data_IF_207375684399
#
_entry.id   IF_207375684399
#
_cell.length_a   1.000
_cell.length_b   1.000
_cell.length_c   1.000
_cell.angle_alpha   90.00
_cell.angle_beta   90.00
_cell.angle_gamma   90.00
#
_symmetry.space_group_name_H-M   'P 1'
#
loop_
_entity.id
_entity.type
_entity.pdbx_description
1 polymer ?
#
# COMPACT_ATOMS: atom_id res chain seq x y z
N UNK A 1 -15.15 0.39 -24.33
CA UNK A 1 -13.82 0.64 -23.35
C UNK A 1 -13.73 2.21 -22.38
N UNK A 2 -14.77 2.41 -21.57
CA UNK A 2 -14.83 3.66 -20.80
C UNK A 2 -13.39 4.01 -20.30
N UNK A 3 -13.70 5.65 -20.20
CA UNK A 3 -12.53 6.24 -20.10
C UNK A 3 -11.59 6.38 -18.45
N UNK A 4 -11.94 5.17 -18.00
CA UNK A 4 -11.59 4.83 -16.51
C UNK A 4 -10.85 3.71 -16.58
N UNK A 5 -10.31 3.07 -18.02
CA UNK A 5 -9.86 1.77 -18.00
C UNK A 5 -8.17 2.31 -18.39
N UNK A 6 -7.23 3.98 -18.62
CA UNK A 6 -6.36 4.21 -18.81
C UNK A 6 -5.61 4.34 -17.47
N UNK A 7 -6.37 5.18 -16.23
CA UNK A 7 -5.64 5.20 -14.99
C UNK A 7 -5.26 3.80 -14.09
N UNK A 8 -5.35 3.17 -14.88
CA UNK A 8 -4.96 1.86 -14.01
C UNK A 8 -3.41 1.57 -14.22
N UNK A 9 -3.19 1.97 -15.51
CA UNK A 9 -1.62 1.73 -15.94
C UNK A 9 -1.18 3.09 -15.65
N UNK A 10 -1.22 3.90 -14.72
CA UNK A 10 -0.26 5.21 -14.69
C UNK A 10 -0.30 5.09 -12.97
N UNK A 11 -1.15 4.42 -12.08
CA UNK A 11 -0.81 4.18 -11.22
C UNK A 11 -0.86 2.73 -10.40
N UNK A 12 -0.08 2.62 -9.25
CA UNK A 12 0.18 0.95 -8.94
C UNK A 12 -0.71 0.69 -8.73
N UNK A 13 -2.40 1.18 -9.08
CA UNK A 13 -3.17 0.21 -8.70
C UNK A 13 -3.75 -1.55 -9.47
N UNK A 14 -4.81 -2.24 -8.59
CA UNK A 14 -5.05 -3.03 -9.52
C UNK A 14 -5.80 -2.97 -10.54
N UNK A 15 -5.48 -4.17 -11.38
CA UNK A 15 -6.51 -3.76 -12.15
C UNK A 15 -8.66 -4.53 -11.93
N UNK A 16 -8.33 -5.23 -10.96
CA UNK A 16 -9.37 -5.71 -10.30
C UNK A 16 -10.49 -4.26 -9.60
N UNK A 17 -11.91 -4.05 -10.86
CA UNK A 17 -12.61 -2.66 -10.19
C UNK A 17 -13.15 -2.56 -8.58
N UNK A 18 -12.96 -3.99 -8.11
CA UNK A 18 -14.06 -4.11 -6.64
C UNK A 18 -12.44 -3.88 -6.09
N UNK A 19 -11.26 -4.34 -6.30
CA UNK A 19 -10.14 -3.59 -5.06
C UNK A 19 -9.62 -2.29 -5.49
N UNK A 20 -10.04 -1.59 -6.55
CA UNK A 20 -9.89 0.09 -6.54
C UNK A 20 -11.05 0.29 -5.36
N UNK A 21 -12.02 0.50 -5.64
CA UNK A 21 -13.25 0.67 -5.04
C UNK A 21 -13.01 0.04 -3.79
N UNK A 22 -12.26 -0.79 -3.05
CA UNK A 22 -11.71 -0.68 -1.97
C UNK A 22 -11.38 0.18 -1.21
N UNK A 23 -10.08 -0.07 -1.95
CA UNK A 23 -8.91 0.89 -1.63
C UNK A 23 -9.67 2.52 -1.69
N UNK A 24 -9.90 3.07 -2.73
CA UNK A 24 -10.65 4.53 -2.75
C UNK A 24 -11.60 4.95 -1.57
N UNK A 25 -12.78 3.50 -0.95
CA UNK A 25 -13.28 3.91 0.41
C UNK A 25 -12.37 3.82 1.37
N UNK A 26 -11.16 2.77 1.85
CA UNK A 26 -10.27 2.99 2.83
C UNK A 26 -9.47 4.32 2.78
N UNK A 27 -9.44 4.73 1.50
CA UNK A 27 -8.67 6.05 1.62
C UNK A 27 -9.36 7.75 1.82
N UNK A 28 -10.39 7.30 1.42
CA UNK A 28 -10.95 8.26 1.52
C UNK A 28 -11.84 8.65 3.16
N UNK A 29 -12.07 7.48 3.92
CA UNK A 29 -12.68 7.26 5.35
C UNK A 29 -11.49 7.74 6.44
N UNK A 30 -12.08 8.62 7.21
CA UNK A 30 -11.30 8.76 8.37
C UNK A 30 -10.86 7.46 9.20
N UNK A 31 -11.76 6.64 9.55
CA UNK A 31 -11.16 5.03 9.70
C UNK A 31 -10.14 4.69 9.11
N UNK A 32 -10.42 4.72 8.20
CA UNK A 32 -9.15 4.26 6.86
C UNK A 32 -7.98 4.31 7.28
N UNK A 33 -8.04 5.70 6.78
CA UNK A 33 -6.56 6.62 7.38
C UNK A 33 -5.99 6.32 8.19
N UNK A 34 -6.60 6.02 9.99
CA UNK A 34 -6.15 6.48 11.16
C UNK A 34 -5.53 4.95 11.39
N UNK A 35 -6.66 3.81 10.76
CA UNK A 35 -6.05 2.55 10.89
C UNK A 35 -4.48 2.31 10.38
N UNK A 36 -4.87 2.97 9.15
CA UNK A 36 -3.47 2.90 7.96
C UNK A 36 -1.94 3.35 8.96
N UNK A 37 -2.46 5.15 9.27
CA UNK A 37 -1.43 5.42 10.11
C UNK A 37 -0.78 5.17 11.60
N UNK A 38 -1.70 4.09 12.23
CA UNK A 38 -1.62 3.20 13.22
C UNK A 38 -0.75 1.93 12.88
N UNK A 39 -0.74 1.59 11.48
CA UNK A 39 0.14 0.18 11.47
C UNK A 39 1.50 0.40 11.36
N UNK A 40 2.18 -0.84 11.92
CA UNK A 40 3.58 -0.84 11.34
C UNK A 40 4.27 -1.04 10.60
N UNK A 41 4.83 -0.38 9.64
CA UNK A 41 5.65 -0.50 8.33
C UNK A 41 6.53 -1.85 8.27
N UNK A 42 6.99 -2.22 9.48
CA UNK A 42 7.80 -3.36 9.19
C UNK A 42 7.40 -4.21 10.57
N UNK A 43 6.52 -4.94 10.97
CA UNK A 43 5.77 -5.90 11.30
C UNK A 43 4.57 -5.78 11.83
N UNK A 44 4.56 -7.00 12.66
CA UNK A 44 2.84 -7.17 12.92
C UNK A 44 2.19 -6.13 13.91
N UNK A 45 0.62 -5.53 13.48
CA UNK A 45 0.22 -4.83 14.38
C UNK A 45 -1.37 -5.42 14.63
N UNK A 46 -1.37 -5.92 15.99
CA UNK A 46 -2.46 -6.81 16.95
C UNK A 46 -3.98 -5.76 16.88
N UNK A 47 -5.04 -6.65 16.22
CA UNK A 47 -6.21 -6.09 16.05
C UNK A 47 -6.56 -5.06 17.21
N UNK A 48 -6.32 -5.83 18.82
CA UNK A 48 -6.28 -4.96 19.88
C UNK A 48 -5.92 -4.01 20.38
N UNK A 49 -4.95 -3.72 20.08
CA UNK A 49 -4.03 -2.54 20.09
C UNK A 49 -5.00 -1.58 19.14
N UNK A 50 -5.40 -1.60 17.71
CA UNK A 50 -5.87 -0.89 17.05
C UNK A 50 -7.24 -0.16 17.64
N UNK A 51 -7.94 -1.63 18.49
CA UNK A 51 -9.30 -1.19 19.28
C UNK A 51 -9.48 -0.50 20.58
N UNK A 52 -8.11 -0.54 20.90
CA UNK A 52 -7.12 0.11 22.44
C UNK A 52 -7.41 1.69 21.82
N UNK A 53 -6.59 1.55 20.74
CA UNK A 53 -5.20 2.52 20.39
C UNK A 53 -6.41 3.88 19.46
N UNK A 54 -7.38 3.44 19.31
CA UNK A 54 -8.68 4.20 18.50
C UNK A 54 -9.95 4.43 19.35
N UNK A 55 -10.16 6.07 18.89
CA UNK A 55 -12.03 5.76 19.38
C UNK A 55 -13.54 5.21 18.37
N UNK A 56 -12.89 4.60 17.45
CA UNK A 56 -13.79 4.18 16.78
C UNK A 56 -14.36 2.99 17.18
N UNK A 57 -15.87 2.17 16.58
CA UNK A 57 -16.50 1.09 16.95
C UNK A 57 -15.87 -0.03 16.72
N UNK A 58 -15.74 -0.80 17.59
CA UNK A 58 -14.86 -2.28 17.17
C UNK A 58 -15.49 -2.77 15.83
N UNK A 59 -16.80 -2.63 15.38
CA UNK A 59 -17.47 -3.18 14.09
C UNK A 59 -16.71 -2.17 13.29
N UNK A 60 -16.46 -0.71 13.14
CA UNK A 60 -16.12 -0.18 12.03
C UNK A 60 -14.56 -0.56 11.82
N UNK A 61 -13.96 -0.67 13.23
CA UNK A 61 -12.31 -0.95 13.01
C UNK A 61 -12.29 -2.30 11.94
N UNK A 62 -12.85 -3.31 12.67
CA UNK A 62 -13.20 -5.04 12.05
C UNK A 62 -13.50 -4.65 10.56
N UNK A 63 -14.90 -3.80 10.04
CA UNK A 63 -15.13 -4.03 8.66
C UNK A 63 -14.16 -3.13 7.67
N UNK A 64 -13.22 -2.16 8.19
CA UNK A 64 -12.47 -1.10 7.46
C UNK A 64 -10.82 -2.53 7.21
N UNK A 65 -10.40 -3.25 8.34
CA UNK A 65 -9.10 -3.87 8.09
C UNK A 65 -9.77 -4.98 7.56
N UNK A 66 -10.80 -5.56 7.57
CA UNK A 66 -11.40 -6.71 6.42
C UNK A 66 -11.41 -5.91 4.68
N UNK A 67 -12.11 -4.83 4.59
CA UNK A 67 -11.56 -4.03 3.18
C UNK A 67 -10.37 -4.27 3.13
N UNK A 68 -9.05 -3.76 3.47
CA UNK A 68 -7.81 -3.62 3.88
C UNK A 68 -7.28 -4.75 2.82
N UNK A 69 -7.76 -6.04 3.73
CA UNK A 69 -7.10 -7.34 3.45
C UNK A 69 -7.61 -8.09 2.22
N UNK A 70 -9.35 -7.82 1.62
CA UNK A 70 -9.75 -7.46 0.47
C UNK A 70 -9.21 -6.57 -0.33
N UNK A 71 -8.27 -6.18 -0.63
CA UNK A 71 -7.84 -5.06 -1.17
C UNK A 71 -6.54 -5.32 -1.72
N UNK A 72 -5.94 -6.21 -0.78
CA UNK A 72 -3.93 -6.65 -0.67
C UNK A 72 -3.63 -5.35 -0.15
N UNK A 73 -3.80 -4.37 0.72
CA UNK A 73 -3.42 -3.40 1.58
C UNK A 73 -2.63 -4.06 2.87
N UNK A 74 -3.31 -5.11 3.20
CA UNK A 74 -2.81 -5.54 4.80
C UNK A 74 -2.76 -7.09 3.68
N UNK A 75 -2.13 -8.33 4.58
CA UNK A 75 -2.07 -9.32 5.24
C UNK A 75 -2.71 -9.79 6.32
N UNK A 76 -3.36 -10.62 7.41
CA UNK A 76 -3.40 -10.97 8.12
C UNK A 76 -3.16 -12.26 8.66
N UNK A 77 -3.01 -12.29 9.45
CA UNK A 77 -2.81 -13.98 10.61
C UNK A 77 -3.66 -13.89 11.65
N UNK A 78 -2.93 -15.31 12.25
CA UNK A 78 -3.33 -15.48 14.19
C UNK A 78 -2.29 -15.98 14.62
N UNK A 79 -2.16 -15.32 16.12
CA UNK A 79 -1.25 -16.38 16.77
C UNK A 79 -1.57 -16.64 17.78
N UNK A 80 -1.42 -17.99 18.50
CA UNK A 80 -1.78 -18.09 20.44
C UNK A 80 -0.88 -17.98 21.09
N UNK A 81 -1.79 -16.85 21.86
CA UNK A 81 -0.39 -16.86 23.09
C UNK A 81 -1.01 -17.20 24.44
N UNK A 82 -0.11 -17.27 25.14
CA UNK A 82 -0.43 -18.06 26.46
C UNK A 82 -0.78 -17.03 27.11
N UNK A 83 -1.97 -16.68 27.68
CA UNK A 83 -1.84 -15.48 29.14
C UNK A 83 -2.20 -16.31 30.54
N UNK A 84 -0.94 -16.23 31.01
CA UNK A 84 -1.82 -17.13 32.69
C UNK A 84 -1.66 -18.29 32.15
N UNK A 85 -3.04 -18.58 32.43
CA UNK A 85 -3.51 -20.51 31.94
C UNK A 85 -4.36 -20.65 30.61
N UNK A 86 -4.50 -19.41 30.25
CA UNK A 86 -5.39 -19.75 29.14
C UNK A 86 -4.37 -19.39 27.80
N UNK A 87 -4.72 -19.95 26.67
CA UNK A 87 -4.58 -19.75 25.59
C UNK A 87 -5.43 -18.80 24.49
N UNK A 88 -5.19 -17.42 24.46
CA UNK A 88 -5.83 -16.72 23.07
C UNK A 88 -5.23 -16.66 21.95
N UNK A 89 -6.33 -16.45 21.07
CA UNK A 89 -5.80 -16.22 19.58
C UNK A 89 -6.39 -14.82 19.67
N UNK A 90 -4.83 -14.24 18.98
CA UNK A 90 -4.51 -13.14 18.52
C UNK A 90 -4.36 -12.64 16.96
N UNK A 91 -5.22 -11.72 16.61
CA UNK A 91 -5.09 -11.89 14.90
C UNK A 91 -4.51 -10.14 14.82
N UNK A 92 -3.37 -10.68 14.26
CA UNK A 92 -2.55 -9.32 13.10
C UNK A 92 -2.49 -9.45 12.20
N UNK A 93 -2.25 -8.00 11.46
CA UNK A 93 -1.90 -7.39 10.21
C UNK A 93 -0.37 -7.25 10.30
N UNK A 94 -0.31 -7.14 8.81
CA UNK A 94 1.02 -6.91 8.01
C UNK A 94 0.52 -5.91 6.79
N UNK A 95 1.20 -4.53 6.64
CA UNK A 95 0.69 -3.58 5.38
C UNK A 95 1.80 -4.68 4.15
N UNK A 96 1.33 -5.15 2.77
CA UNK A 96 1.54 -5.36 1.64
C UNK A 96 2.47 -4.33 1.13
N UNK A 97 3.07 -4.55 -0.07
CA UNK A 97 4.14 -3.56 -0.73
C UNK A 97 3.17 -2.12 -1.05
N UNK A 98 2.43 -2.24 -1.67
CA UNK A 98 0.91 -1.37 -1.74
C UNK A 98 0.69 -0.94 -0.18
N UNK A 99 0.02 -1.64 0.71
CA UNK A 99 -0.01 -1.14 2.38
C UNK A 99 1.27 -0.07 2.50
N UNK A 100 2.11 0.16 2.38
CA UNK A 100 3.36 0.50 3.07
C UNK A 100 3.49 1.52 1.99
N UNK A 101 3.32 1.88 0.75
CA UNK A 101 2.81 2.88 -0.26
C UNK A 101 1.90 3.99 0.41
N UNK A 102 1.04 3.00 1.00
CA UNK A 102 -0.36 4.47 1.29
C UNK A 102 0.07 4.54 2.82
N UNK A 103 0.68 3.79 3.43
CA UNK A 103 1.06 4.21 5.19
C UNK A 103 1.83 5.63 4.90
N UNK A 104 3.54 5.60 4.01
CA UNK A 104 4.33 6.25 3.44
C UNK A 104 3.53 7.44 3.22
N UNK A 105 2.29 7.41 2.17
CA UNK A 105 1.94 8.28 1.44
C UNK A 105 0.97 9.31 2.43
N UNK A 106 0.58 8.50 3.19
CA UNK A 106 -0.16 9.55 4.83
C UNK A 106 0.42 10.66 5.95
N UNK A 107 1.61 9.03 6.03
CA UNK A 107 2.31 10.06 7.26
C UNK A 107 3.62 11.06 6.91
N UNK A 108 3.50 11.85 7.91
CA UNK A 108 4.60 12.74 7.74
C UNK A 108 6.09 11.89 7.57
N UNK A 109 7.13 12.48 6.30
CA UNK A 109 8.30 11.54 6.43
C UNK A 109 9.23 11.21 7.30
N UNK A 110 9.17 12.04 8.46
CA UNK A 110 9.97 13.00 9.51
C UNK A 110 9.20 11.65 10.30
N UNK A 111 8.46 11.38 10.09
CA UNK A 111 8.05 10.13 11.28
C UNK A 111 8.29 8.74 10.93
N UNK A 112 9.12 8.23 9.85
CA UNK A 112 9.47 7.27 9.26
C UNK A 112 11.33 7.17 9.08
N UNK A 113 11.52 5.72 9.58
CA UNK A 113 12.91 5.67 9.92
C UNK A 113 13.73 5.79 8.19
N UNK A 114 14.47 6.62 8.17
CA UNK A 114 15.16 6.86 6.62
C UNK A 114 15.40 5.73 5.41
N UNK A 115 15.80 4.40 6.22
CA UNK A 115 15.80 3.22 6.01
C UNK A 115 14.58 2.15 5.24
N UNK A 116 13.68 3.06 6.03
CA UNK A 116 12.31 2.15 5.88
C UNK A 116 11.85 3.07 4.38
N UNK A 117 11.97 4.38 4.67
CA UNK A 117 11.31 5.24 3.46
C UNK A 117 11.86 4.84 1.85
N UNK A 118 13.24 4.48 2.09
CA UNK A 118 14.41 3.95 1.01
C UNK A 118 13.51 2.55 0.38
N UNK A 119 13.62 1.79 1.44
CA UNK A 119 12.76 0.32 1.12
C UNK A 119 11.75 0.30 0.42
N UNK A 120 10.50 1.24 0.53
CA UNK A 120 9.06 1.55 0.60
C UNK A 120 9.04 1.74 -0.76
N UNK A 121 10.01 3.42 -1.15
CA UNK A 121 10.31 3.62 -2.51
C UNK A 121 10.58 3.03 -3.32
N UNK A 122 11.52 2.13 -3.08
CA UNK A 122 11.99 0.77 -3.98
C UNK A 122 11.58 -0.05 -4.33
N UNK A 123 10.21 -0.43 -3.32
CA UNK A 123 8.92 -1.83 -3.75
C UNK A 123 7.95 -1.16 -4.80
N UNK A 124 7.50 0.10 -4.44
CA UNK A 124 6.36 0.82 -5.31
C UNK A 124 7.11 0.86 -6.35
N UNK A 125 8.50 1.19 -6.67
CA UNK A 125 8.77 1.63 -7.87
C UNK A 125 8.97 -0.13 -8.32
N UNK A 126 9.05 -0.90 -8.05
CA UNK A 126 9.14 -2.59 -8.33
C UNK A 126 8.00 -3.07 -8.87
N UNK A 127 6.55 -1.87 -8.17
CA UNK A 127 5.25 -2.47 -8.49
C UNK A 127 4.70 -1.85 -9.84
N UNK A 128 5.41 -0.36 -9.68
CA UNK A 128 5.16 0.25 -11.05
C UNK A 128 6.09 -0.17 -12.12
N UNK A 129 7.42 -0.63 -12.43
CA UNK A 129 8.02 -0.95 -13.12
C UNK A 129 7.01 -2.86 -14.16
N UNK A 130 6.53 -3.12 -13.24
CA UNK A 130 5.45 -4.53 -13.32
C UNK A 130 4.48 -4.15 -14.22
N UNK A 131 3.87 -2.46 -13.76
CA UNK A 131 2.53 -2.15 -14.27
C UNK A 131 2.95 -1.92 -15.93
N UNK A 132 4.08 -1.31 -15.80
CA UNK A 132 4.26 -0.26 -17.25
C UNK A 132 4.53 -1.76 -18.09
N UNK A 133 5.79 -2.60 -17.47
CA UNK A 133 5.67 -3.71 -18.74
C UNK A 133 4.21 -4.69 -18.93
N UNK A 134 2.87 -4.66 -18.17
CA UNK A 134 2.36 -4.94 -18.41
C UNK A 134 1.13 -4.17 -19.70
N UNK A 135 1.77 -2.90 -19.56
CA UNK A 135 0.92 -1.80 -20.65
C UNK A 135 1.68 -2.17 -21.81
N UNK A 136 2.59 -2.02 -21.69
CA UNK A 136 3.67 -2.72 -22.79
C UNK A 136 3.25 -3.59 -23.91
N UNK A 137 3.16 -4.92 -23.22
CA UNK A 137 2.62 -5.99 -23.50
C UNK A 137 1.33 -6.20 -23.68
N UNK A 138 0.19 -5.39 -23.22
CA UNK A 138 -1.27 -5.07 -23.45
C UNK A 138 -1.24 -4.30 -24.88
N UNK A 139 -0.74 -3.73 -24.91
CA UNK A 139 -1.25 -2.67 -26.08
C UNK A 139 -0.19 -2.71 -27.21
N UNK A 140 0.98 -3.62 -27.16
CA UNK A 140 2.15 -3.46 -28.34
C UNK A 140 2.71 -2.09 -27.98
N UNK A 141 3.00 -1.25 -26.90
CA UNK A 141 4.41 -0.36 -26.79
C UNK A 141 5.40 -1.22 -26.77
N UNK A 142 6.65 -0.51 -27.90
CA UNK A 142 7.95 -1.06 -27.18
C UNK A 142 8.22 -0.80 -26.26
N UNK A 143 8.84 -1.11 -25.03
CA UNK A 143 9.10 -1.57 -24.09
C UNK A 143 10.68 -0.11 -24.03
N UNK A 144 11.43 -0.37 -25.18
CA UNK A 144 12.23 0.17 -25.60
C UNK A 144 12.04 1.95 -25.22
N UNK A 145 11.01 2.29 -25.67
CA UNK A 145 10.56 3.69 -25.48
C UNK A 145 10.69 3.99 -23.84
N UNK A 146 10.09 2.74 -23.54
CA UNK A 146 9.75 3.89 -21.88
C UNK A 146 11.74 4.18 -21.53
N UNK A 147 12.48 2.86 -21.64
CA UNK A 147 13.70 2.91 -21.33
C UNK A 147 14.30 3.98 -22.19
N UNK A 148 14.05 4.74 -23.08
CA UNK A 148 14.47 5.94 -23.97
C UNK A 148 14.31 7.52 -23.10
N UNK A 149 13.05 7.33 -23.10
CA UNK A 149 12.38 8.58 -21.74
C UNK A 149 12.99 8.31 -20.51
N UNK A 150 13.08 7.21 -19.89
CA UNK A 150 13.87 7.20 -18.58
C UNK A 150 15.01 8.04 -18.13
N UNK A 151 15.94 7.86 -19.39
CA UNK A 151 17.49 7.77 -19.76
C UNK A 151 17.42 9.35 -20.34
N UNK A 152 16.60 9.62 -21.30
CA UNK A 152 16.44 10.87 -21.65
C UNK A 152 16.27 12.12 -19.83
N UNK A 153 15.28 11.96 -19.36
CA UNK A 153 14.70 12.37 -18.02
C UNK A 153 16.24 12.56 -16.83
N UNK A 154 16.84 11.22 -17.02
CA UNK A 154 18.21 11.10 -16.20
C UNK A 154 19.19 12.00 -16.70
N UNK A 155 19.11 12.13 -18.19
CA UNK A 155 20.58 13.38 -18.80
C UNK A 155 20.03 14.89 -18.50
N UNK A 156 18.69 15.05 -18.95
CA UNK A 156 18.46 16.51 -18.57
C UNK A 156 18.69 17.03 -17.29
N UNK A 157 18.44 16.33 -15.73
CA UNK A 157 18.65 16.69 -14.59
C UNK A 157 19.90 16.63 -14.47
N UNK A 158 21.31 15.87 -15.14
CA UNK A 158 22.79 16.12 -14.73
C UNK A 158 23.22 17.18 -15.15
N UNK A 159 22.27 17.88 -16.55
CA UNK A 159 22.91 19.39 -16.94
C UNK A 159 23.02 20.60 -16.09
N UNK A 160 21.73 20.17 -15.61
CA UNK A 160 20.89 21.40 -14.68
C UNK A 160 21.73 21.83 -13.99
N UNK A 161 22.32 20.53 -13.07
CA UNK A 161 23.53 20.83 -11.57
C UNK A 161 24.66 21.78 -11.95
N UNK A 162 25.53 21.81 -13.28
CA UNK A 162 26.50 22.13 -13.37
C UNK A 162 26.67 23.52 -14.10
#
# INVERSE_FOLDING_TARGET
MGDNDIWHYILPFPFENEKRRLIWSVLQSKVGKTLLMNMNLDGRTYQRDLIKGTSYSNKSIIEYLKRMVSADILEQGMEQVTTGKRKVRIKWYVPTKLGRWFILFLKPTEEIPPDLVRKTIEEIFQVYASSIVEVCENFGIDIDLFRKILNKEYSNKTITET
#
